data_IF_666603368136
#
_entry.id   IF_666603368136
#
_cell.length_a   1.000
_cell.length_b   1.000
_cell.length_c   1.000
_cell.angle_alpha   90.00
_cell.angle_beta   90.00
_cell.angle_gamma   90.00
#
_symmetry.space_group_name_H-M   'P 1'
#
loop_
_entity.id
_entity.type
_entity.pdbx_description
1 polymer ?
#
# COMPACT_ATOMS: atom_id res chain seq x y z
N UNK A 1 8.27 5.88 -23.59
CA UNK A 1 7.09 4.63 -22.32
C UNK A 1 7.47 4.96 -20.86
N UNK A 2 6.53 4.89 -20.13
CA UNK A 2 6.98 5.63 -18.78
C UNK A 2 7.33 4.37 -18.30
N UNK A 3 8.34 3.78 -17.50
CA UNK A 3 9.03 2.83 -16.91
C UNK A 3 8.81 2.73 -15.23
N UNK A 4 8.55 4.10 -14.76
CA UNK A 4 8.35 4.12 -13.50
C UNK A 4 7.12 3.97 -12.13
N UNK A 5 6.03 3.39 -13.37
CA UNK A 5 5.13 3.38 -12.43
C UNK A 5 4.43 1.87 -12.10
N UNK A 6 5.23 0.85 -12.46
CA UNK A 6 5.10 -0.99 -12.47
C UNK A 6 5.28 -1.15 -10.56
N UNK A 7 6.23 -0.65 -10.00
CA UNK A 7 6.76 -0.74 -8.74
C UNK A 7 5.77 -0.52 -8.00
N UNK A 8 5.00 0.99 -8.02
CA UNK A 8 3.88 1.55 -7.08
C UNK A 8 2.56 0.39 -6.56
N UNK A 9 2.10 0.33 -8.26
CA UNK A 9 1.34 -0.39 -8.35
C UNK A 9 1.02 -2.15 -8.07
N UNK A 10 2.03 -2.82 -7.95
CA UNK A 10 2.36 -4.11 -7.29
C UNK A 10 2.57 -4.08 -5.44
N UNK A 11 2.81 -2.71 -5.15
CA UNK A 11 3.13 -2.56 -4.12
C UNK A 11 1.99 -1.91 -3.16
N UNK A 12 1.15 -1.38 -4.24
CA UNK A 12 -0.82 -1.26 -3.45
C UNK A 12 -1.52 -2.04 -3.59
N UNK A 13 -1.08 -3.43 -4.75
CA UNK A 13 -1.51 -4.76 -4.56
C UNK A 13 -1.51 -5.63 -3.31
N UNK A 14 -0.15 -5.22 -2.96
CA UNK A 14 0.05 -6.16 -2.00
C UNK A 14 -0.42 -5.88 -0.42
N UNK A 15 -0.35 -4.48 -0.25
CA UNK A 15 -0.84 -3.60 0.78
C UNK A 15 -3.03 -3.89 0.72
N UNK A 16 -3.21 -4.00 -0.44
CA UNK A 16 -5.06 -4.63 -0.41
C UNK A 16 -5.05 -5.75 -0.42
N UNK A 17 -4.09 -7.05 -0.30
CA UNK A 17 -3.91 -7.95 -0.23
C UNK A 17 -3.90 -8.42 1.20
N UNK A 18 -3.26 -7.49 1.66
CA UNK A 18 -2.89 -7.59 3.25
C UNK A 18 -4.08 -6.91 4.13
N UNK A 19 -4.91 -5.93 3.91
CA UNK A 19 -5.84 -5.22 4.42
C UNK A 19 -6.96 -6.28 4.47
N UNK A 20 -7.07 -7.07 2.79
CA UNK A 20 -7.93 -7.90 3.01
C UNK A 20 -8.17 -9.28 3.94
N UNK A 21 -6.88 -9.77 4.13
CA UNK A 21 -6.02 -10.91 5.36
C UNK A 21 -6.67 -10.34 6.74
N UNK A 22 -6.97 -9.35 6.42
CA UNK A 22 -7.48 -8.49 8.36
C UNK A 22 -6.01 -8.04 8.86
N UNK A 23 -5.43 -7.54 8.34
CA UNK A 23 -3.67 -7.07 8.78
C UNK A 23 -3.73 -5.71 9.17
N UNK A 24 -3.49 -5.29 10.10
CA UNK A 24 -3.25 -3.56 10.57
C UNK A 24 -2.83 -2.88 9.10
N UNK A 25 -3.09 -1.77 8.99
CA UNK A 25 -2.63 -0.89 7.92
C UNK A 25 -1.09 -0.79 8.11
N UNK A 26 -0.61 -0.68 9.44
CA UNK A 26 0.98 -0.65 10.22
C UNK A 26 2.22 -1.33 9.51
N UNK A 27 1.55 -2.67 9.91
CA UNK A 27 2.34 -4.12 9.18
C UNK A 27 1.85 -4.20 7.86
N UNK A 28 0.91 -4.15 7.61
CA UNK A 28 0.54 -4.10 5.64
C UNK A 28 1.20 -2.85 4.98
N UNK A 29 2.01 -2.03 5.51
CA UNK A 29 2.33 -1.18 4.73
C UNK A 29 3.93 -1.22 4.76
N UNK A 30 4.44 -2.03 6.23
CA UNK A 30 5.33 -2.15 6.07
C UNK A 30 6.22 -3.16 5.33
N UNK A 31 5.38 -4.73 5.00
CA UNK A 31 5.38 -5.62 4.16
C UNK A 31 5.34 -5.31 2.96
N UNK A 32 4.48 -4.20 2.92
CA UNK A 32 4.03 -3.74 1.30
C UNK A 32 5.21 -2.58 0.22
N UNK A 33 6.24 -1.99 1.70
CA UNK A 33 7.46 -1.40 1.82
C UNK A 33 6.65 0.06 1.09
N UNK A 34 5.69 0.23 1.72
CA UNK A 34 5.11 1.65 1.70
C UNK A 34 5.11 2.33 3.04
N UNK A 35 5.09 3.56 2.58
CA UNK A 35 5.10 4.65 4.03
C UNK A 35 3.67 4.55 4.45
N UNK A 36 3.74 4.44 6.23
CA UNK A 36 2.40 4.58 6.69
C UNK A 36 1.48 5.72 6.22
N UNK A 37 2.46 6.37 6.75
CA UNK A 37 2.23 7.76 6.74
C UNK A 37 1.23 8.17 5.48
N UNK A 38 1.81 8.52 4.25
CA UNK A 38 1.02 8.82 3.27
C UNK A 38 -0.35 7.43 3.04
N UNK A 39 0.02 6.00 3.26
CA UNK A 39 -1.18 5.11 3.13
C UNK A 39 -1.93 5.54 3.57
N UNK A 40 -2.22 6.20 5.22
CA UNK A 40 -2.94 6.54 6.30
C UNK A 40 -3.77 7.60 5.79
N UNK A 41 -3.00 8.73 5.02
CA UNK A 41 -3.47 9.76 4.16
C UNK A 41 -4.37 9.47 3.33
N UNK A 42 -4.03 8.99 2.55
CA UNK A 42 -5.12 8.18 1.10
C UNK A 42 -6.05 7.49 1.39
N UNK A 43 -5.55 6.52 2.25
CA UNK A 43 -6.83 5.87 2.60
C UNK A 43 -7.83 6.62 3.09
N UNK A 44 -7.76 7.52 4.35
CA UNK A 44 -8.70 8.75 4.91
C UNK A 44 -9.20 9.99 4.32
N UNK A 45 -8.82 9.88 2.76
CA UNK A 45 -9.35 10.66 1.92
C UNK A 45 -10.39 10.00 0.97
N UNK A 46 -11.10 9.02 1.62
CA UNK A 46 -12.24 8.39 0.70
C UNK A 46 -12.92 8.34 1.82
#
# INVERSE_FOLDING_TARGET
>A
MSIININQTQRVKVLLRLLDNHENIETACSKAGLNVEVTKKFLSLN
#
